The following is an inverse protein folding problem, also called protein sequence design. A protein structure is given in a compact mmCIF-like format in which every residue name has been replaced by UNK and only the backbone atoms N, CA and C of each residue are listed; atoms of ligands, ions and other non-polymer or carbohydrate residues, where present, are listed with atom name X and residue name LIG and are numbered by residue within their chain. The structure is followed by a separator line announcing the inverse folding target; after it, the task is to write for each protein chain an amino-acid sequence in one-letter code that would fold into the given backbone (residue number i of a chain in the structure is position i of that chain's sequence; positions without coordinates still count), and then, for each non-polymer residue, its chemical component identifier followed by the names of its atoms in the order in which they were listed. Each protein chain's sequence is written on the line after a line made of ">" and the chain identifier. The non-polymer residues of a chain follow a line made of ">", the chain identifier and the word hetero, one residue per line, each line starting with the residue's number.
data_IF_093855067597
#
_entry.id   IF_093855067597
#
_cell.length_a   1.000
_cell.length_b   1.000
_cell.length_c   1.000
_cell.angle_alpha   90.00
_cell.angle_beta   90.00
_cell.angle_gamma   90.00
#
_symmetry.space_group_name_H-M   'P 1'
#
loop_
_entity.id
_entity.type
_entity.pdbx_description
1 polymer ?
#
# COMPACT_ATOMS: atom_id res chain seq x y z
N UNK A 1 6.02 -30.62 -21.31
CA UNK A 1 5.86 -29.27 -21.89
C UNK A 1 7.43 -28.83 -22.41
N UNK A 2 7.73 -28.99 -23.52
CA UNK A 2 9.27 -28.64 -23.79
C UNK A 2 9.69 -27.47 -24.23
N UNK A 3 10.86 -26.86 -24.20
CA UNK A 3 11.52 -26.09 -24.43
C UNK A 3 10.38 -24.35 -23.71
N UNK A 4 10.10 -24.52 -21.88
CA UNK A 4 9.83 -23.73 -21.42
C UNK A 4 10.96 -22.42 -21.23
N UNK A 5 10.79 -21.21 -21.29
CA UNK A 5 12.19 -20.25 -21.26
C UNK A 5 12.36 -20.21 -19.65
N UNK A 6 13.24 -19.87 -18.89
CA UNK A 6 13.60 -19.48 -17.75
C UNK A 6 12.66 -18.32 -17.37
N UNK A 7 11.76 -18.55 -15.90
CA UNK A 7 11.35 -16.99 -15.70
C UNK A 7 12.68 -16.35 -15.01
N UNK A 8 12.63 -15.12 -15.20
CA UNK A 8 13.73 -13.96 -14.60
C UNK A 8 12.88 -12.95 -13.17
N UNK A 9 13.14 -13.32 -11.72
CA UNK A 9 12.37 -12.17 -11.29
C UNK A 9 13.29 -10.93 -11.49
N UNK A 10 11.66 -9.94 -11.49
CA UNK A 10 11.92 -8.56 -12.11
C UNK A 10 11.49 -7.99 -10.84
N UNK A 11 11.97 -6.36 -10.45
CA UNK A 11 11.08 -5.71 -9.69
C UNK A 11 9.98 -5.73 -10.11
N UNK A 12 9.09 -5.29 -9.03
CA UNK A 12 7.81 -5.03 -9.16
C UNK A 12 6.84 -5.90 -10.01
N UNK A 13 7.00 -7.23 -10.27
CA UNK A 13 5.97 -8.20 -10.10
C UNK A 13 5.41 -8.87 -9.03
N UNK A 14 4.30 -8.73 -9.65
CA UNK A 14 3.28 -9.26 -8.03
C UNK A 14 3.83 -11.12 -7.99
N UNK A 15 3.52 -11.51 -8.35
CA UNK A 15 3.51 -12.94 -8.31
C UNK A 15 3.82 -13.63 -9.66
N UNK A 16 6.24 -13.99 -9.90
CA UNK A 16 6.29 -14.53 -10.80
C UNK A 16 5.82 -15.97 -11.24
N UNK A 17 5.10 -16.62 -10.53
CA UNK A 17 4.31 -18.04 -10.89
C UNK A 17 3.14 -17.98 -11.45
N UNK A 18 2.63 -16.23 -11.34
CA UNK A 18 0.99 -16.50 -12.11
C UNK A 18 1.26 -16.30 -13.55
N UNK A 19 3.22 -16.23 -14.15
CA UNK A 19 3.58 -16.40 -15.38
C UNK A 19 4.11 -17.90 -16.01
N UNK A 20 3.73 -18.78 -14.71
CA UNK A 20 4.81 -19.92 -14.90
C UNK A 20 3.58 -20.82 -15.26
N UNK A 21 4.48 -21.61 -16.66
CA UNK A 21 3.95 -22.83 -17.04
C UNK A 21 3.73 -24.02 -16.13
N UNK A 22 2.21 -24.36 -15.82
CA UNK A 22 1.60 -24.89 -15.06
C UNK A 22 0.68 -26.28 -15.31
N UNK A 23 0.80 -27.26 -14.67
CA UNK A 23 -0.53 -28.48 -15.30
C UNK A 23 -0.74 -28.35 -13.64
N UNK A 24 -2.43 -27.46 -13.36
CA UNK A 24 -3.04 -27.97 -11.97
C UNK A 24 -4.54 -29.01 -12.33
N UNK A 25 -4.92 -29.42 -11.60
CA UNK A 25 -5.84 -30.98 -11.23
C UNK A 25 -7.19 -30.23 -10.45
N UNK A 26 -8.02 -30.05 -10.62
CA UNK A 26 -9.36 -29.70 -9.76
C UNK A 26 -10.13 -30.69 -10.05
N UNK A 27 -11.15 -30.94 -8.90
CA UNK A 27 -12.14 -31.95 -8.63
C UNK A 27 -13.64 -31.54 -9.13
N UNK A 28 -13.88 -32.15 -10.65
CA UNK A 28 -15.30 -30.79 -11.05
C UNK A 28 -16.42 -31.49 -10.84
N UNK A 29 -16.55 -32.79 -10.97
CA UNK A 29 -17.73 -33.24 -9.66
C UNK A 29 -17.49 -34.99 -9.77
N UNK A 30 -18.70 -35.14 -8.27
CA UNK A 30 -18.74 -36.68 -8.32
C UNK A 30 -19.33 -37.40 -8.70
N UNK A 31 -20.03 -38.44 -9.40
CA UNK A 31 -21.02 -39.59 -9.56
C UNK A 31 -20.83 -40.98 -9.08
N UNK A 32 -21.16 -40.78 -7.80
CA UNK A 32 -21.06 -42.08 -7.79
C UNK A 32 -22.57 -42.65 -7.48
N UNK A 33 -22.19 -44.21 -7.85
CA UNK A 33 -24.06 -45.75 -7.47
C UNK A 33 -25.06 -44.41 -6.67
N UNK A 34 -26.62 -44.89 -7.49
CA UNK A 34 -27.56 -44.24 -6.91
C UNK A 34 -27.40 -42.69 -6.48
N UNK A 35 -26.17 -42.11 -6.56
CA UNK A 35 -26.35 -40.48 -6.08
C UNK A 35 -26.09 -39.57 -7.46
N UNK A 36 -27.21 -38.23 -7.00
CA UNK A 36 -27.32 -37.34 -8.17
C UNK A 36 -25.62 -37.03 -8.30
N UNK A 37 -25.41 -36.54 -9.44
CA UNK A 37 -24.02 -35.69 -9.82
C UNK A 37 -23.53 -34.41 -8.90
N UNK A 38 -23.06 -34.42 -8.18
CA UNK A 38 -22.69 -33.55 -7.09
C UNK A 38 -21.03 -32.52 -7.91
N UNK A 39 -21.15 -31.36 -8.24
CA UNK A 39 -20.80 -30.62 -9.21
C UNK A 39 -19.78 -29.74 -8.00
N UNK A 40 -18.34 -29.36 -7.93
CA UNK A 40 -17.66 -28.45 -7.27
C UNK A 40 -16.74 -27.25 -7.79
N UNK A 41 -16.66 -27.38 -8.97
CA UNK A 41 -15.47 -26.71 -9.29
C UNK A 41 -16.22 -26.55 -11.02
N UNK A 42 -17.43 -27.14 -11.54
CA UNK A 42 -17.63 -26.43 -12.95
C UNK A 42 -17.72 -25.21 -13.68
N UNK A 43 -18.25 -24.69 -12.27
CA UNK A 43 -18.32 -23.09 -12.77
C UNK A 43 -18.00 -22.50 -11.07
N UNK A 44 -18.04 -20.76 -11.66
CA UNK A 44 -17.62 -19.95 -10.37
C UNK A 44 -18.98 -20.04 -9.59
N UNK A 45 -20.10 -20.88 -9.77
CA UNK A 45 -21.01 -20.48 -9.18
C UNK A 45 -21.04 -21.55 -8.00
N UNK A 46 -20.60 -22.86 -8.58
CA UNK A 46 -20.07 -24.01 -8.45
C UNK A 46 -19.18 -23.97 -7.02
N UNK A 47 -18.38 -23.14 -7.69
CA UNK A 47 -17.11 -22.84 -6.09
C UNK A 47 -17.99 -22.17 -5.19
N UNK A 48 -18.27 -21.10 -5.15
CA UNK A 48 -18.92 -20.29 -4.19
C UNK A 48 -20.01 -20.76 -3.54
N UNK A 49 -20.78 -21.80 -4.24
CA UNK A 49 -21.98 -22.49 -3.46
C UNK A 49 -21.17 -23.82 -2.76
N UNK A 50 -20.32 -24.80 -3.35
CA UNK A 50 -19.01 -24.96 -2.19
C UNK A 50 -18.20 -24.48 -1.54
N UNK A 51 -18.11 -23.17 -1.16
CA UNK A 51 -17.24 -22.46 -0.09
C UNK A 51 -18.26 -22.00 1.04
N UNK A 52 -19.38 -21.54 0.19
CA UNK A 52 -20.49 -20.91 1.19
C UNK A 52 -21.08 -21.51 2.25
N UNK A 53 -21.21 -23.44 2.07
CA UNK A 53 -22.43 -24.41 2.19
C UNK A 53 -21.27 -24.96 3.22
N UNK A 54 -19.79 -24.98 3.56
CA UNK A 54 -18.96 -25.51 3.79
C UNK A 54 -19.17 -25.03 5.53
N UNK A 55 -19.43 -25.83 6.41
CA UNK A 55 -19.53 -25.63 7.89
C UNK A 55 -18.65 -24.82 8.53
N UNK A 56 -17.32 -24.71 7.82
CA UNK A 56 -16.37 -23.07 8.64
C UNK A 56 -16.47 -22.22 7.53
N UNK A 57 -17.19 -21.52 6.81
CA UNK A 57 -17.35 -20.66 6.18
C UNK A 57 -18.85 -20.00 6.42
N UNK A 58 -20.04 -20.31 5.97
CA UNK A 58 -21.24 -19.54 5.72
C UNK A 58 -21.98 -19.78 6.94
N UNK A 59 -22.04 -20.91 7.45
CA UNK A 59 -22.59 -21.15 8.84
C UNK A 59 -21.67 -20.28 9.44
N UNK A 60 -20.70 -19.75 9.95
CA UNK A 60 -19.92 -19.14 10.93
C UNK A 60 -20.91 -17.81 10.83
N UNK A 61 -21.07 -17.06 9.61
CA UNK A 61 -21.45 -16.41 9.42
C UNK A 61 -23.40 -15.84 10.18
N UNK A 62 -23.74 -17.19 10.95
CA UNK A 62 -25.32 -17.33 11.38
C UNK A 62 -24.81 -17.53 12.43
N UNK A 63 -23.64 -17.44 13.10
CA UNK A 63 -23.80 -17.39 14.74
C UNK A 63 -23.97 -16.37 15.61
N UNK A 64 -24.41 -16.53 16.21
CA UNK A 64 -25.65 -15.48 16.98
C UNK A 64 -25.05 -15.49 18.87
N UNK A 65 -25.07 -14.40 19.61
CA UNK A 65 -25.15 -14.33 20.74
C UNK A 65 -23.64 -14.28 21.25
N UNK A 66 -22.96 -13.74 20.94
CA UNK A 66 -21.07 -12.95 21.19
C UNK A 66 -21.21 -11.97 21.06
N UNK A 67 -22.03 -11.12 20.47
CA UNK A 67 -21.32 -9.89 19.83
C UNK A 67 -22.65 -9.05 20.10
N UNK A 68 -23.93 -9.16 19.74
CA UNK A 68 -24.69 -8.34 19.67
C UNK A 68 -25.43 -7.19 20.34
N UNK A 69 -24.91 -7.52 21.88
CA UNK A 69 -25.41 -6.36 22.92
C UNK A 69 -24.02 -5.01 22.70
N UNK A 70 -22.82 -5.52 22.44
CA UNK A 70 -21.79 -4.89 21.95
C UNK A 70 -21.96 -4.16 21.25
N UNK A 71 -22.28 -4.59 19.67
CA UNK A 71 -22.53 -3.96 18.62
C UNK A 71 -23.59 -3.04 18.44
N UNK A 72 -25.06 -3.50 19.09
CA UNK A 72 -25.97 -2.86 19.29
C UNK A 72 -25.90 -1.49 20.12
N UNK A 73 -25.04 -1.90 21.21
CA UNK A 73 -24.53 -0.34 22.20
C UNK A 73 -23.29 0.54 21.32
N UNK A 74 -22.72 -0.30 20.29
CA UNK A 74 -21.55 0.76 20.15
C UNK A 74 -22.58 1.80 18.89
N UNK A 75 -23.46 1.05 18.23
CA UNK A 75 -23.95 2.01 17.13
C UNK A 75 -25.27 2.79 17.42
N UNK A 76 -25.83 3.09 18.70
CA UNK A 76 -26.98 3.18 19.20
C UNK A 76 -27.36 4.39 18.85
N UNK A 77 -26.59 5.15 18.58
CA UNK A 77 -26.74 6.77 18.29
C UNK A 77 -26.14 7.05 16.82
N UNK A 78 -25.74 5.89 16.10
CA UNK A 78 -25.70 6.61 14.55
C UNK A 78 -26.32 5.40 13.66
N UNK A 79 -26.60 6.16 12.83
CA UNK A 79 -27.89 6.16 11.68
C UNK A 79 -26.84 5.81 10.03
N UNK A 80 -25.74 7.20 10.42
CA UNK A 80 -25.01 6.66 9.19
C UNK A 80 -24.32 5.51 8.51
N UNK A 81 -24.58 4.38 7.59
CA UNK A 81 -23.88 3.30 7.49
C UNK A 81 -22.42 3.34 7.23
N UNK A 82 -22.04 4.94 6.98
CA UNK A 82 -20.18 4.64 6.56
C UNK A 82 -19.58 4.57 8.19
N UNK A 83 -20.39 5.41 8.87
CA UNK A 83 -20.06 5.73 10.18
C UNK A 83 -20.28 4.28 11.27
N UNK A 84 -20.94 3.94 10.92
CA UNK A 84 -21.55 2.14 11.62
C UNK A 84 -20.58 1.39 11.22
N UNK A 85 -20.21 1.07 9.55
CA UNK A 85 -19.40 0.56 9.27
C UNK A 85 -17.77 0.50 9.96
N UNK A 86 -17.16 2.15 10.03
CA UNK A 86 -16.32 2.63 11.10
C UNK A 86 -16.04 2.08 12.03
N UNK A 87 -16.65 2.15 12.92
CA UNK A 87 -17.08 2.00 14.62
C UNK A 87 -17.04 0.53 14.30
N UNK A 88 -17.75 -0.38 13.95
CA UNK A 88 -17.75 -2.24 13.97
C UNK A 88 -16.23 -2.65 13.39
N UNK A 89 -15.80 -2.07 12.34
CA UNK A 89 -14.34 -2.45 11.59
C UNK A 89 -13.42 -2.28 12.57
N UNK A 90 -13.57 -0.92 13.31
CA UNK A 90 -12.50 -0.82 14.09
C UNK A 90 -12.56 -1.52 16.11
N UNK A 91 -13.67 -1.66 16.00
CA UNK A 91 -14.15 -2.37 17.10
C UNK A 91 -13.82 -3.96 17.02
N UNK A 92 -13.58 -4.59 15.96
CA UNK A 92 -13.22 -5.94 15.35
C UNK A 92 -12.02 -5.93 15.50
N UNK A 93 -10.82 -5.29 14.63
CA UNK A 93 -9.80 -5.02 14.69
C UNK A 93 -8.76 -4.72 16.56
N UNK A 94 -9.84 -4.23 16.91
CA UNK A 94 -9.22 -3.93 18.71
C UNK A 94 -9.59 -5.09 19.07
N UNK A 95 -10.51 -5.62 18.87
CA UNK A 95 -10.85 -6.96 20.20
C UNK A 95 -9.95 -8.15 19.71
N UNK A 96 -10.22 -8.81 18.56
CA UNK A 96 -9.39 -9.85 18.08
C UNK A 96 -8.24 -9.67 17.20
N UNK A 97 -6.94 -10.59 17.57
CA UNK A 97 -5.53 -10.30 17.22
C UNK A 97 -5.58 -11.42 16.27
N UNK A 98 -4.91 -10.81 14.78
CA UNK A 98 -4.32 -11.83 13.84
C UNK A 98 -3.30 -12.92 14.37
N UNK A 99 -3.70 -13.96 14.85
CA UNK A 99 -2.73 -15.34 14.37
C UNK A 99 -1.38 -15.76 13.26
N UNK A 100 -1.72 -15.09 12.14
CA UNK A 100 -0.55 -15.22 11.25
C UNK A 100 -1.60 -16.26 10.21
N UNK A 101 -2.07 -16.72 10.45
CA UNK A 101 -2.94 -18.32 9.80
C UNK A 101 -3.68 -17.75 8.70
N UNK A 102 -3.34 -17.88 7.24
CA UNK A 102 -3.81 -17.39 6.03
C UNK A 102 -5.10 -18.47 5.68
N UNK A 103 -6.10 -18.39 5.09
CA UNK A 103 -7.70 -19.17 4.91
C UNK A 103 -8.54 -18.69 4.64
N UNK A 104 -9.35 -18.51 3.82
CA UNK A 104 -10.86 -18.53 3.71
C UNK A 104 -11.96 -18.86 4.61
N UNK A 105 -11.25 -19.95 5.29
CA UNK A 105 -12.67 -20.82 6.08
C UNK A 105 -11.61 -20.94 7.72
N UNK A 106 -12.64 -21.10 8.86
CA UNK A 106 -12.27 -21.08 10.58
C UNK A 106 -12.17 -22.03 10.45
N UNK A 107 -10.72 -22.18 11.60
CA UNK A 107 -10.46 -23.24 12.07
C UNK A 107 -10.99 -23.61 13.35
N UNK A 108 -11.06 -22.68 14.64
CA UNK A 108 -11.76 -22.66 15.38
C UNK A 108 -13.25 -22.21 15.79
N UNK A 109 -13.31 -21.72 14.68
CA UNK A 109 -14.94 -20.80 14.57
C UNK A 109 -15.28 -19.78 14.95
N UNK A 110 -15.80 -18.60 14.96
CA UNK A 110 -15.48 -17.17 14.93
C UNK A 110 -15.79 -17.48 16.55
N UNK A 111 -16.88 -17.62 17.51
CA UNK A 111 -16.85 -17.70 18.45
C UNK A 111 -16.32 -18.06 19.54
N UNK A 112 -15.23 -18.89 19.40
CA UNK A 112 -13.60 -19.21 19.92
C UNK A 112 -13.22 -18.29 20.02
N UNK A 113 -12.77 -17.35 18.41
CA UNK A 113 -11.66 -16.18 18.13
C UNK A 113 -12.34 -15.22 19.16
N UNK A 114 -13.52 -14.69 19.30
CA UNK A 114 -13.87 -13.37 19.39
C UNK A 114 -14.21 -13.77 21.21
N UNK A 115 -14.07 -14.78 21.72
CA UNK A 115 -13.78 -15.24 23.31
C UNK A 115 -12.44 -15.08 23.63
N UNK A 116 -11.25 -15.73 23.01
CA UNK A 116 -10.14 -16.26 23.38
C UNK A 116 -9.08 -14.16 22.47
N UNK A 117 -9.99 -13.73 22.30
CA UNK A 117 -9.40 -12.77 20.96
C UNK A 117 -8.27 -12.45 20.13
N UNK A 118 -7.92 -13.65 19.98
CA UNK A 118 -7.06 -14.43 18.59
C UNK A 118 -7.98 -15.15 17.40
N UNK A 119 -7.72 -14.92 16.08
CA UNK A 119 -8.03 -15.70 15.29
C UNK A 119 -7.47 -15.65 13.83
N UNK A 120 -7.46 -16.48 13.07
CA UNK A 120 -7.19 -16.52 11.66
C UNK A 120 -7.86 -15.40 10.87
N UNK A 121 -7.55 -15.25 9.68
CA UNK A 121 -8.39 -14.45 8.51
C UNK A 121 -9.74 -14.66 8.57
N UNK A 122 -10.37 -15.79 8.22
CA UNK A 122 -11.56 -15.83 8.51
C UNK A 122 -12.32 -15.85 9.25
N UNK A 123 -11.75 -16.15 10.79
CA UNK A 123 -12.54 -16.02 11.68
C UNK A 123 -12.48 -14.43 12.42
N UNK A 124 -11.83 -13.52 11.86
CA UNK A 124 -11.89 -12.19 12.32
C UNK A 124 -12.74 -10.95 11.44
N UNK A 125 -12.32 -11.73 9.58
CA UNK A 125 -13.57 -10.96 8.30
C UNK A 125 -14.65 -11.74 8.59
N UNK A 126 -15.16 -13.17 8.84
CA UNK A 126 -16.43 -13.55 8.70
C UNK A 126 -17.06 -12.83 10.02
N UNK A 127 -16.86 -13.10 11.09
CA UNK A 127 -16.99 -12.16 12.42
C UNK A 127 -17.57 -10.52 11.59
N UNK A 128 -16.19 -10.02 11.43
CA UNK A 128 -16.81 -8.56 10.84
C UNK A 128 -18.38 -8.62 10.12
N UNK A 129 -17.94 -9.52 8.84
CA UNK A 129 -19.22 -9.31 8.39
C UNK A 129 -20.46 -9.90 8.71
N UNK A 130 -20.62 -10.89 9.50
CA UNK A 130 -21.63 -11.10 10.85
C UNK A 130 -22.18 -9.76 11.48
N UNK A 131 -21.18 -9.03 12.03
CA UNK A 131 -21.58 -7.94 12.75
C UNK A 131 -22.16 -6.82 12.01
N UNK A 132 -21.62 -6.64 10.74
CA UNK A 132 -21.97 -5.51 10.11
C UNK A 132 -23.40 -5.82 9.88
N UNK A 133 -23.67 -7.46 9.09
CA UNK A 133 -25.08 -7.78 8.50
C UNK A 133 -25.95 -7.75 10.07
N UNK A 134 -25.75 -8.28 11.10
CA UNK A 134 -26.64 -7.44 12.47
C UNK A 134 -27.16 -5.93 12.45
N UNK A 135 -26.02 -5.34 12.27
CA UNK A 135 -25.64 -3.52 11.92
C UNK A 135 -26.73 -3.17 11.13
N UNK A 136 -27.67 -3.92 10.44
CA UNK A 136 -28.28 -3.71 9.08
C UNK A 136 -28.13 -3.33 7.90
N UNK A 137 -26.55 -3.54 7.68
CA UNK A 137 -25.20 -3.28 6.77
C UNK A 137 -25.77 -4.61 5.49
N UNK A 138 -25.54 -3.62 3.84
CA UNK A 138 -25.95 -4.91 3.19
C UNK A 138 -23.77 -5.49 3.27
N UNK A 139 -23.48 -6.11 3.82
CA UNK A 139 -22.35 -6.88 4.29
C UNK A 139 -22.31 -8.20 3.17
N UNK A 140 -21.24 -8.81 2.89
CA UNK A 140 -20.45 -10.00 2.43
C UNK A 140 -19.10 -9.84 2.25
N UNK A 141 -18.45 -11.64 2.21
CA UNK A 141 -17.69 -11.79 2.22
C UNK A 141 -17.18 -11.62 0.93
N UNK A 142 -15.87 -11.36 0.77
CA UNK A 142 -14.85 -11.57 -0.37
C UNK A 142 -13.85 -12.45 -0.32
N UNK A 143 -13.67 -13.48 -1.21
CA UNK A 143 -12.50 -13.98 -1.27
C UNK A 143 -12.03 -13.54 -2.06
N UNK A 144 -10.34 -13.59 -1.71
CA UNK A 144 -8.86 -13.24 -1.84
C UNK A 144 -8.10 -14.56 -2.27
N UNK A 145 -7.37 -14.30 -3.61
CA UNK A 145 -6.04 -14.64 -3.69
C UNK A 145 -5.05 -13.72 -3.23
N UNK A 146 -4.28 -13.74 -2.04
CA UNK A 146 -3.01 -12.93 -1.88
C UNK A 146 -2.13 -13.20 -2.86
N UNK A 147 -1.18 -11.74 -2.76
CA UNK A 147 -0.19 -11.63 -3.90
C UNK A 147 0.55 -12.77 -4.33
N UNK A 148 1.09 -13.05 -2.95
CA UNK A 148 2.25 -14.57 -2.50
C UNK A 148 1.57 -16.09 -3.38
N UNK A 149 0.54 -15.58 -3.36
CA UNK A 149 -0.60 -17.14 -4.08
C UNK A 149 -1.39 -16.81 -5.27
N UNK A 150 -0.97 -15.80 -5.92
CA UNK A 150 -1.11 -15.86 -7.37
C UNK A 150 -2.71 -15.63 -7.65
N UNK A 151 -3.14 -15.73 -9.03
CA UNK A 151 -4.40 -15.13 -9.32
C UNK A 151 -5.03 -16.29 -9.95
N UNK A 152 -6.29 -16.50 -9.34
CA UNK A 152 -6.67 -17.67 -10.11
C UNK A 152 -7.33 -17.11 -11.26
N UNK A 153 -7.17 -18.08 -12.41
CA UNK A 153 -7.57 -18.02 -13.73
C UNK A 153 -8.88 -18.76 -14.54
N UNK A 154 -9.52 -19.90 -13.70
CA UNK A 154 -10.38 -20.65 -13.91
C UNK A 154 -11.29 -21.36 -12.58
N UNK A 155 -12.68 -21.81 -12.13
CA UNK A 155 -12.76 -21.80 -11.22
C UNK A 155 -12.33 -22.88 -10.85
N UNK A 156 -12.09 -22.85 -9.07
CA UNK A 156 -10.80 -23.96 -8.43
C UNK A 156 -11.25 -23.51 -6.68
N UNK A 157 -11.49 -24.68 -6.00
CA UNK A 157 -11.30 -24.08 -4.59
C UNK A 157 -10.52 -23.78 -3.93
N UNK A 158 -9.05 -24.36 -4.52
CA UNK A 158 -7.68 -23.98 -4.24
C UNK A 158 -7.48 -22.43 -4.51
N UNK A 159 -7.81 -21.88 -5.78
CA UNK A 159 -7.67 -20.72 -5.77
C UNK A 159 -7.74 -19.54 -5.25
N UNK A 160 -8.40 -19.11 -4.03
CA UNK A 160 -7.82 -18.35 -3.24
C UNK A 160 -7.68 -19.16 -1.70
N UNK A 161 -7.25 -17.87 -1.04
CA UNK A 161 -6.18 -18.74 0.10
C UNK A 161 -6.82 -17.35 1.17
N UNK A 162 -7.75 -16.88 0.88
CA UNK A 162 -7.93 -15.65 2.25
C UNK A 162 -9.00 -15.11 2.16
N UNK A 163 -9.97 -13.91 3.00
CA UNK A 163 -11.19 -13.79 2.81
C UNK A 163 -11.22 -12.32 3.89
N UNK A 164 -11.57 -11.16 2.95
CA UNK A 164 -12.35 -9.83 3.11
C UNK A 164 -13.46 -9.85 3.46
N UNK A 165 -13.82 -8.47 4.56
CA UNK A 165 -15.44 -8.01 4.14
C UNK A 165 -15.85 -7.03 3.01
N UNK A 166 -16.92 -6.63 2.25
CA UNK A 166 -17.06 -5.96 1.21
C UNK A 166 -18.52 -5.30 2.16
N UNK A 167 -18.81 -3.87 2.27
CA UNK A 167 -19.89 -3.43 2.99
C UNK A 167 -20.74 -2.38 1.34
N UNK A 168 -21.63 -3.19 0.54
CA UNK A 168 -22.04 -2.44 -0.73
C UNK A 168 -22.97 -1.03 0.10
N UNK A 169 -22.39 0.12 0.01
CA UNK A 169 -23.19 1.40 -0.37
C UNK A 169 -23.02 2.29 -1.97
N UNK A 170 -24.39 2.70 -2.07
CA UNK A 170 -24.77 2.94 -3.56
C UNK A 170 -24.45 2.06 -4.18
N UNK A 171 -23.73 2.69 -5.21
CA UNK A 171 -23.15 2.47 -6.80
C UNK A 171 -21.83 1.52 -6.45
N UNK A 172 -21.34 1.64 -5.16
CA UNK A 172 -20.08 1.40 -4.95
C UNK A 172 -20.25 0.62 -3.50
N UNK A 173 -19.01 0.30 -2.84
CA UNK A 173 -18.88 -0.10 -1.45
C UNK A 173 -17.44 0.01 -0.84
N UNK A 174 -17.84 -0.53 0.08
CA UNK A 174 -16.26 -0.33 1.18
C UNK A 174 -15.72 -1.91 1.71
N UNK A 175 -14.34 -2.03 1.17
CA UNK A 175 -13.45 -3.13 1.49
C UNK A 175 -12.87 -2.83 2.30
N UNK A 176 -12.61 -4.23 3.43
CA UNK A 176 -12.34 -4.07 5.03
C UNK A 176 -11.41 -5.25 5.02
N UNK A 177 -10.34 -4.96 5.79
CA UNK A 177 -9.86 -6.37 6.49
C UNK A 177 -9.13 -6.42 7.73
N UNK A 178 -10.14 -7.18 8.40
CA UNK A 178 -9.84 -7.02 10.15
C UNK A 178 -8.18 -7.74 10.59
N UNK A 179 -7.43 -8.13 9.49
CA UNK A 179 -6.54 -8.79 10.33
C UNK A 179 -5.62 -7.79 10.70
N UNK A 180 -5.23 -6.22 9.54
CA UNK A 180 -4.29 -5.26 10.03
C UNK A 180 -4.60 -4.65 10.86
N UNK A 181 -3.86 -4.10 11.92
CA UNK A 181 -4.34 -3.36 13.21
C UNK A 181 -4.73 -2.01 12.47
N UNK A 182 -3.65 -1.53 11.36
CA UNK A 182 -3.49 -0.02 11.27
C UNK A 182 -4.37 -0.14 9.26
N UNK A 183 -5.39 -0.66 9.68
CA UNK A 183 -6.47 -0.67 8.22
C UNK A 183 -7.04 0.12 8.02
N UNK A 184 -7.54 0.98 7.10
CA UNK A 184 -8.62 1.61 7.29
C UNK A 184 -9.39 1.11 6.12
N UNK A 185 -10.82 1.40 6.11
CA UNK A 185 -11.40 1.21 4.62
C UNK A 185 -11.16 1.85 3.11
N UNK A 186 -11.21 0.76 2.61
CA UNK A 186 -10.53 1.33 1.25
C UNK A 186 -8.78 1.39 1.40
N UNK A 187 -8.79 0.41 2.40
CA UNK A 187 -7.21 0.82 2.32
C UNK A 187 -6.72 -0.47 3.32
N UNK A 188 -6.43 -1.48 2.26
CA UNK A 188 -6.58 -2.61 2.45
C UNK A 188 -4.52 -3.25 2.50
N UNK A 189 -4.36 -4.20 3.33
CA UNK A 189 -3.33 -4.44 3.57
C UNK A 189 -1.92 -4.91 2.32
N UNK A 190 -1.03 -4.74 1.66
CA UNK A 190 -0.52 -4.47 0.57
C UNK A 190 -0.65 -5.76 0.22
N UNK A 191 -0.16 -7.26 0.44
CA UNK A 191 -0.40 -8.52 0.72
C UNK A 191 -2.08 -9.05 -0.01
N UNK A 192 -2.97 -8.47 -0.05
CA UNK A 192 -4.21 -8.34 -0.85
C UNK A 192 -4.45 -7.69 -1.86
N UNK A 193 -3.52 -6.87 -2.42
CA UNK A 193 -3.60 -5.84 -3.36
C UNK A 193 -3.80 -6.88 -4.64
N UNK A 194 -4.08 -7.63 -4.82
CA UNK A 194 -4.07 -8.82 -6.45
C UNK A 194 -4.84 -9.12 -7.28
N UNK A 195 -5.18 -7.83 -7.89
CA UNK A 195 -6.00 -7.81 -8.82
C UNK A 195 -7.45 -7.72 -8.57
N UNK A 196 -8.55 -8.90 -8.83
CA UNK A 196 -9.87 -8.85 -7.98
C UNK A 196 -10.16 -9.83 -7.21
N UNK A 197 -11.23 -9.83 -6.53
CA UNK A 197 -11.56 -10.54 -5.26
C UNK A 197 -13.09 -10.87 -5.87
N UNK A 198 -13.36 -12.12 -5.11
CA UNK A 198 -14.40 -12.62 -5.48
C UNK A 198 -15.51 -12.52 -4.35
N UNK A 199 -16.77 -11.61 -4.32
CA UNK A 199 -18.05 -11.33 -4.05
C UNK A 199 -18.45 -12.55 -3.26
N UNK A 200 -18.99 -13.44 -2.25
CA UNK A 200 -19.70 -14.71 -2.09
C UNK A 200 -21.22 -14.28 -1.28
N UNK A 201 -21.81 -14.47 -1.63
CA UNK A 201 -23.50 -14.38 -1.29
C UNK A 201 -24.39 -15.98 -0.99
N UNK A 202 -25.22 -15.71 -0.36
CA UNK A 202 -25.93 -16.78 -0.95
C UNK A 202 -26.44 -17.64 -1.75
N UNK A 203 -27.47 -18.53 -1.97
CA UNK A 203 -28.36 -19.02 -3.20
C UNK A 203 -26.79 -18.82 -4.51
N UNK A 204 -25.89 -18.88 -4.12
CA UNK A 204 -24.72 -18.57 -5.50
C UNK A 204 -24.35 -17.47 -5.68
N UNK A 205 -24.56 -16.43 -4.86
CA UNK A 205 -24.71 -14.85 -5.92
C UNK A 205 -23.12 -14.67 -5.59
N UNK A 206 -22.59 -14.32 -6.98
CA UNK A 206 -21.15 -13.75 -7.13
C UNK A 206 -20.91 -12.44 -8.08
N UNK A 207 -19.94 -12.06 -8.06
CA UNK A 207 -19.68 -10.52 -8.15
C UNK A 207 -17.60 -10.80 -7.95
N UNK A 208 -17.50 -10.17 -9.45
CA UNK A 208 -15.59 -9.94 -9.50
C UNK A 208 -15.82 -8.15 -8.87
N UNK A 209 -14.66 -7.90 -7.84
CA UNK A 209 -14.69 -6.86 -7.26
C UNK A 209 -13.55 -6.30 -7.35
N UNK A 210 -12.69 -5.20 -7.87
CA UNK A 210 -11.43 -4.41 -7.43
C UNK A 210 -10.83 -4.52 -6.83
N UNK A 211 -9.64 -5.00 -6.40
CA UNK A 211 -9.20 -5.13 -4.90
C UNK A 211 -7.94 -3.20 -5.16
N UNK A 212 -7.83 -3.32 -6.05
CA UNK A 212 -6.68 -2.02 -6.01
C UNK A 212 -7.70 -0.40 -5.57
N UNK A 213 -7.00 -0.39 -4.93
CA UNK A 213 -7.21 1.39 -4.50
C UNK A 213 -7.47 2.31 -5.75
N UNK A 214 -8.82 2.98 -5.45
CA UNK A 214 -9.02 4.35 -6.32
C UNK A 214 -8.21 5.48 -5.48
N UNK A 215 -8.11 5.19 -4.63
CA UNK A 215 -7.29 6.25 -4.12
C UNK A 215 -6.09 6.82 -4.02
N UNK A 216 -5.90 7.81 -4.62
CA UNK A 216 -4.08 7.84 -4.68
C UNK A 216 -3.57 8.02 -2.68
N UNK A 217 -2.23 7.50 -2.77
CA UNK A 217 -1.71 7.32 -1.20
C UNK A 217 -0.44 8.56 -1.41
N UNK A 218 -0.28 9.18 -0.37
CA UNK A 218 0.47 10.66 -0.49
C UNK A 218 1.66 10.81 0.33
N UNK A 219 2.30 11.07 0.00
CA UNK A 219 3.80 11.78 1.30
C UNK A 219 4.31 12.75 0.52
N UNK A 220 3.58 13.91 1.46
CA UNK A 220 3.66 14.96 1.49
C UNK A 220 4.72 15.70 2.41
N UNK A 221 6.29 15.90 1.98
CA UNK A 221 7.41 16.52 2.95
C UNK A 221 7.65 18.16 2.48
N UNK A 222 7.87 18.36 3.53
CA UNK A 222 8.84 19.81 3.87
C UNK A 222 9.78 19.62 4.64
N UNK A 223 10.90 19.98 3.84
CA UNK A 223 12.56 20.38 3.77
C UNK A 223 12.83 21.52 3.63
N UNK A 224 13.77 22.43 5.11
CA UNK A 224 14.05 23.17 5.34
C UNK A 224 15.38 23.17 6.00
N UNK A 225 16.28 23.70 5.29
CA UNK A 225 17.74 23.17 4.91
C UNK A 225 18.63 24.75 4.84
N UNK A 226 19.42 25.06 5.90
CA UNK A 226 20.56 25.79 5.61
C UNK A 226 22.18 24.70 5.36
N UNK A 227 22.65 25.77 4.35
CA UNK A 227 24.19 25.49 3.65
C UNK A 227 24.70 25.66 4.21
N UNK A 228 26.08 25.31 4.77
CA UNK A 228 27.21 26.16 5.51
C UNK A 228 28.46 25.97 4.34
N UNK A 229 29.35 27.15 4.55
CA UNK A 229 30.49 27.34 4.08
C UNK A 229 31.33 25.78 4.09
N UNK A 230 31.01 25.04 4.95
CA UNK A 230 31.95 23.89 4.49
C UNK A 230 30.89 22.77 3.84
N UNK A 231 29.85 22.89 3.33
CA UNK A 231 29.38 21.89 2.72
C UNK A 231 28.46 20.90 3.74
N UNK A 232 27.95 21.17 4.54
CA UNK A 232 27.67 20.35 5.82
C UNK A 232 26.12 21.04 5.55
N UNK A 233 25.08 20.32 5.50
CA UNK A 233 23.29 21.16 5.50
C UNK A 233 22.82 20.16 7.20
N UNK A 234 22.05 21.18 7.75
CA UNK A 234 21.62 21.25 8.68
C UNK A 234 19.97 22.24 8.66
N UNK A 235 19.03 21.03 9.17
CA UNK A 235 17.74 21.29 9.10
C UNK A 235 16.35 20.84 10.03
N UNK A 236 15.15 21.20 9.49
CA UNK A 236 13.93 20.01 9.54
C UNK A 236 13.38 19.45 8.81
N UNK A 237 12.81 18.19 9.01
CA UNK A 237 11.87 17.55 7.69
C UNK A 237 10.86 17.41 8.42
N UNK A 238 10.39 17.40 7.62
CA UNK A 238 9.05 17.07 8.21
C UNK A 238 7.67 16.85 6.81
N UNK A 239 7.13 15.66 7.10
CA UNK A 239 6.07 14.88 6.35
C UNK A 239 4.97 14.12 6.84
N UNK A 240 4.10 13.89 5.63
CA UNK A 240 2.41 13.88 6.15
C UNK A 240 2.37 12.78 5.42
N UNK A 241 2.09 11.66 5.75
CA UNK A 241 1.41 10.13 5.08
C UNK A 241 -0.22 10.43 5.08
N UNK A 242 -0.81 9.38 4.02
CA UNK A 242 -2.54 9.45 3.67
C UNK A 242 -2.22 7.78 3.47
N UNK A 243 -3.17 7.37 3.44
CA UNK A 243 -3.70 6.19 2.95
C UNK A 243 -2.36 5.11 3.04
N UNK A 244 -2.37 4.18 2.19
CA UNK A 244 -1.27 2.97 1.96
C UNK A 244 0.16 3.68 2.84
N UNK A 245 0.47 4.84 1.99
CA UNK A 245 1.94 5.33 2.93
C UNK A 245 1.72 5.72 4.45
N UNK A 246 0.73 6.06 4.92
CA UNK A 246 0.45 5.94 6.23
C UNK A 246 0.39 4.65 6.97
N UNK A 247 -0.43 4.01 6.43
CA UNK A 247 -0.33 2.24 6.84
C UNK A 247 1.01 1.45 6.85
N UNK A 248 1.59 1.73 6.05
CA UNK A 248 3.21 1.34 5.80
C UNK A 248 3.93 1.58 7.04
N UNK A 249 3.71 3.36 7.15
CA UNK A 249 4.14 3.90 8.22
C UNK A 249 4.25 3.15 9.65
N UNK A 250 2.97 2.92 9.61
CA UNK A 250 2.87 2.47 11.22
C UNK A 250 3.21 0.93 11.33
N UNK A 251 3.11 0.65 10.62
CA UNK A 251 3.92 -0.90 10.32
C UNK A 251 5.07 -1.16 10.56
N UNK A 252 5.61 -0.59 10.11
CA UNK A 252 7.20 -0.30 10.68
C UNK A 252 7.53 0.20 11.91
N UNK A 253 6.50 1.33 12.49
CA UNK A 253 6.94 1.85 13.30
C UNK A 253 6.26 1.95 14.79
N UNK A 254 5.13 1.40 14.89
CA UNK A 254 4.35 1.40 16.34
C UNK A 254 5.18 -0.26 17.05
N UNK A 255 5.17 -0.95 15.97
CA UNK A 255 5.96 -2.19 16.72
C UNK A 255 7.02 -3.00 16.62
N UNK A 256 8.06 -1.56 16.61
CA UNK A 256 9.69 -1.48 16.28
C UNK A 256 10.01 -0.73 17.67
N UNK A 257 11.20 -1.13 18.23
CA UNK A 257 12.01 0.23 19.32
C UNK A 257 12.52 0.99 18.36
N UNK A 258 12.05 2.58 19.53
CA UNK A 258 12.00 4.12 18.82
C UNK A 258 13.61 4.02 18.00
N UNK A 259 14.52 3.64 19.02
CA UNK A 259 15.65 4.09 18.60
C UNK A 259 16.40 3.04 17.59
N UNK A 260 15.76 1.69 17.32
CA UNK A 260 15.96 1.05 16.23
C UNK A 260 15.47 1.21 14.70
N UNK A 261 13.97 2.14 14.92
CA UNK A 261 13.41 2.66 13.71
C UNK A 261 14.50 4.04 13.24
N UNK A 262 14.70 4.85 14.23
CA UNK A 262 15.71 6.01 14.00
C UNK A 262 17.17 5.89 13.62
N UNK A 263 17.91 4.77 14.26
CA UNK A 263 18.78 4.34 13.91
C UNK A 263 18.98 3.89 12.27
N UNK A 264 17.56 3.03 12.00
CA UNK A 264 17.76 2.34 10.51
C UNK A 264 17.03 3.66 9.54
N UNK A 265 16.51 4.74 10.34
CA UNK A 265 16.16 5.71 9.48
C UNK A 265 17.35 6.69 8.85
N UNK A 266 18.34 6.90 9.86
CA UNK A 266 19.89 7.38 9.60
C UNK A 266 20.60 6.99 8.78
N UNK A 267 20.49 5.21 8.82
CA UNK A 267 21.59 4.77 7.80
C UNK A 267 20.62 4.34 6.61
N UNK A 268 19.37 4.95 6.22
CA UNK A 268 19.07 4.49 4.78
C UNK A 268 19.69 6.24 4.17
N UNK A 269 19.31 7.17 4.43
CA UNK A 269 20.28 8.37 4.09
C UNK A 269 21.36 8.91 4.12
N UNK A 270 22.70 7.35 4.64
CA UNK A 270 23.76 7.23 4.30
C UNK A 270 24.92 8.08 5.44
N UNK A 271 24.00 8.13 7.31
CA UNK A 271 24.49 8.14 8.02
C UNK A 271 24.24 10.24 8.32
N UNK A 272 22.99 9.78 8.35
CA UNK A 272 22.42 11.47 8.75
C UNK A 272 21.94 11.46 10.28
N UNK A 273 22.88 12.56 11.07
CA UNK A 273 22.20 12.18 11.87
C UNK A 273 20.98 13.48 12.60
N UNK A 274 19.77 12.86 13.09
CA UNK A 274 18.22 13.17 13.73
C UNK A 274 18.88 13.07 14.78
N UNK A 275 17.46 14.50 15.11
CA UNK A 275 17.40 15.26 16.49
C UNK A 275 15.96 15.42 16.46
N UNK A 276 15.09 15.51 17.69
CA UNK A 276 13.83 16.04 17.97
C UNK A 276 13.02 15.31 17.29
N UNK A 277 13.01 13.64 16.47
CA UNK A 277 12.15 13.25 16.24
C UNK A 277 10.62 12.78 16.70
N UNK A 278 9.91 13.54 16.39
CA UNK A 278 8.36 13.45 16.40
C UNK A 278 7.62 12.42 15.66
N UNK A 279 6.43 11.63 15.91
CA UNK A 279 5.29 11.26 15.20
C UNK A 279 3.92 11.92 16.01
N UNK A 280 3.18 12.46 14.91
CA UNK A 280 1.85 12.77 15.01
C UNK A 280 0.90 11.46 14.67
N UNK A 281 -0.35 11.31 15.62
CA UNK A 281 -1.31 10.74 15.24
C UNK A 281 -1.07 8.86 14.74
N UNK A 282 0.17 8.77 15.01
CA UNK A 282 0.75 7.13 15.35
C UNK A 282 -0.72 6.23 15.19
N UNK A 283 -1.51 6.62 16.32
CA UNK A 283 -2.64 5.73 16.67
C UNK A 283 -3.81 6.15 16.30
N UNK A 284 -4.22 7.43 15.79
CA UNK A 284 -5.51 8.03 15.36
C UNK A 284 -5.72 7.89 13.60
N UNK A 285 -6.17 6.65 13.34
CA UNK A 285 -6.42 6.25 12.25
C UNK A 285 -6.75 6.96 11.37
N UNK A 286 -8.12 7.88 11.54
CA UNK A 286 -8.87 8.76 11.38
C UNK A 286 -7.85 9.94 10.34
N UNK A 287 -6.30 10.11 10.94
CA UNK A 287 -5.86 11.06 10.84
C UNK A 287 -4.25 10.73 10.19
N UNK A 288 -4.13 11.94 9.19
CA UNK A 288 -2.69 11.26 8.60
C UNK A 288 -1.92 11.19 9.81
N UNK A 289 -0.25 10.38 9.04
CA UNK A 289 0.70 10.52 9.64
C UNK A 289 1.57 11.74 9.77
N UNK A 290 2.12 12.49 10.93
CA UNK A 290 3.16 13.30 10.72
C UNK A 290 3.85 13.32 11.61
N UNK A 291 5.25 12.73 10.48
CA UNK A 291 6.56 12.69 10.88
C UNK A 291 7.52 14.16 11.18
N UNK A 292 8.42 14.66 12.29
CA UNK A 292 9.15 15.44 11.72
C UNK A 292 10.50 15.01 13.01
N UNK A 293 11.26 15.47 12.04
CA UNK A 293 12.54 15.64 13.28
C UNK A 293 13.34 16.49 12.43
N UNK A 294 14.58 17.25 13.54
CA UNK A 294 15.90 17.63 12.81
C UNK A 294 16.89 16.89 12.65
N UNK A 295 17.54 17.52 11.72
CA UNK A 295 18.84 16.70 10.98
C UNK A 295 20.00 17.50 10.70
N UNK A 296 21.57 16.69 10.72
CA UNK A 296 22.63 17.17 10.54
C UNK A 296 22.77 16.26 9.04
N UNK A 297 23.70 16.59 8.22
CA UNK A 297 24.42 15.36 7.31
C UNK A 297 25.73 16.76 7.07
N UNK A 298 26.58 15.81 6.51
CA UNK A 298 27.84 16.13 6.64
C UNK A 298 28.13 16.20 4.89
N UNK A 299 29.28 17.20 4.34
CA UNK A 299 29.36 17.14 2.87
C UNK A 299 28.08 16.38 1.76
N UNK A 300 27.56 17.31 1.69
CA UNK A 300 26.45 17.35 1.00
C UNK A 300 26.79 18.29 0.01
N UNK A 301 27.31 19.19 -0.21
CA UNK A 301 28.32 20.10 -1.16
C UNK A 301 29.33 19.97 -1.58
N UNK A 302 30.26 19.94 -2.92
CA UNK A 302 31.64 19.98 -3.32
C UNK A 302 31.54 21.11 -3.32
N UNK A 303 32.96 21.75 -2.60
CA UNK A 303 33.58 22.85 -2.27
C UNK A 303 34.92 22.74 -3.34
N UNK A 304 34.91 23.59 -4.85
CA UNK A 304 35.97 23.31 -5.81
C UNK A 304 36.53 24.76 -6.00
N UNK A 305 37.89 24.80 -5.79
CA UNK A 305 38.90 26.05 -6.12
C UNK A 305 38.55 27.26 -4.69
N UNK A 306 37.69 26.92 -3.66
CA UNK A 306 37.53 27.63 -2.23
C UNK A 306 36.61 28.35 -2.86
N UNK A 307 36.00 29.07 -4.19
CA UNK A 307 34.96 29.76 -4.20
C UNK A 307 33.91 29.40 -4.91
N UNK A 308 33.70 28.15 -5.24
CA UNK A 308 32.43 27.75 -5.60
C UNK A 308 31.75 26.41 -5.22
N UNK A 309 30.51 26.10 -5.19
CA UNK A 309 29.95 25.30 -4.42
C UNK A 309 28.85 24.46 -5.08
N UNK A 310 28.96 23.43 -5.70
CA UNK A 310 28.43 22.50 -5.99
C UNK A 310 27.70 21.46 -5.03
N UNK A 311 25.95 21.30 -5.24
CA UNK A 311 25.32 20.46 -4.83
C UNK A 311 23.54 20.16 -5.54
N UNK A 312 23.76 18.74 -5.48
CA UNK A 312 22.30 18.37 -5.81
C UNK A 312 20.98 19.33 -4.82
N UNK A 313 20.27 20.11 -5.48
CA UNK A 313 18.77 20.44 -5.25
C UNK A 313 18.13 20.07 -4.54
N UNK A 314 18.26 18.27 -4.01
CA UNK A 314 17.43 17.57 -3.35
C UNK A 314 18.32 17.08 -1.90
N UNK A 315 19.61 17.05 -2.34
CA UNK A 315 20.36 16.44 -1.30
C UNK A 315 20.22 15.39 -0.76
N UNK A 316 20.41 14.47 0.05
CA UNK A 316 20.32 13.24 0.44
C UNK A 316 18.71 12.60 0.11
N UNK A 317 17.71 13.20 0.51
CA UNK A 317 16.22 13.14 -0.41
C UNK A 317 16.60 12.59 -2.08
N UNK A 318 17.19 12.78 -3.65
CA UNK A 318 17.23 12.66 -4.19
C UNK A 318 17.01 10.87 -4.59
N UNK A 319 16.48 10.57 -5.53
CA UNK A 319 16.43 9.22 -5.93
C UNK A 319 17.88 8.61 -6.26
N UNK A 320 18.34 7.89 -6.30
CA UNK A 320 20.13 6.74 -6.85
C UNK A 320 19.90 6.53 -7.26
N UNK A 321 18.59 4.87 -7.76
CA UNK A 321 18.94 3.53 -8.34
C UNK A 321 17.36 3.87 -9.13
N UNK A 322 17.61 3.38 -10.65
CA UNK A 322 16.50 3.16 -11.01
C UNK A 322 16.40 1.55 -11.23
N UNK A 323 14.97 1.55 -10.60
CA UNK A 323 14.66 -0.22 -11.01
C UNK A 323 14.29 -1.00 -12.16
N UNK A 324 13.99 -0.33 -12.70
CA UNK A 324 13.49 -0.64 -14.49
C UNK A 324 15.14 -0.50 -15.39
N UNK A 325 15.57 -1.82 -15.35
CA UNK A 325 17.23 -2.03 -15.75
C UNK A 325 16.89 -2.43 -17.55
N UNK A 326 15.82 -3.77 -17.26
CA UNK A 326 15.76 -4.42 -18.62
C UNK A 326 15.50 -3.49 -19.63
N UNK A 327 15.53 -4.27 -20.81
CA UNK A 327 15.55 -3.57 -22.18
C UNK A 327 14.16 -3.79 -22.63
N UNK A 328 13.72 -4.85 -22.21
CA UNK A 328 12.16 -5.45 -22.58
C UNK A 328 11.76 -6.08 -21.57
N UNK A 329 10.19 -6.05 -21.31
CA UNK A 329 9.93 -6.51 -20.62
C UNK A 329 8.38 -7.23 -20.81
N UNK A 330 7.96 -8.69 -20.06
CA UNK A 330 6.90 -9.11 -20.73
C UNK A 330 5.92 -9.14 -19.48
N UNK A 331 6.38 -8.93 -18.39
CA UNK A 331 5.19 -8.86 -16.99
C UNK A 331 4.94 -7.35 -17.16
N UNK A 332 3.55 -7.46 -16.58
CA UNK A 332 3.80 -6.13 -16.14
C UNK A 332 4.17 -5.88 -14.71
N UNK A 333 4.16 -3.78 -14.51
CA UNK A 333 5.00 -3.22 -13.33
C UNK A 333 3.72 -3.33 -12.27
N UNK A 334 3.70 -3.83 -11.81
CA UNK A 334 2.32 -4.02 -10.21
C UNK A 334 2.98 -3.24 -9.13
N UNK A 335 2.48 -1.94 -9.00
CA UNK A 335 3.17 -0.76 -7.60
C UNK A 335 2.05 -1.09 -6.81
N UNK A 336 0.56 -1.76 -6.85
CA UNK A 336 0.05 -2.05 -6.25
C UNK A 336 -0.80 -0.96 -5.71
N UNK A 337 -0.92 -0.10 -5.52
CA UNK A 337 -1.53 1.45 -5.46
C UNK A 337 -1.29 2.79 -6.30
N UNK A 338 -1.75 3.44 -6.75
CA UNK A 338 -1.50 4.72 -7.29
C UNK A 338 -1.06 5.66 -6.19
N UNK A 339 0.23 6.51 -6.79
CA UNK A 339 1.26 7.37 -5.08
C UNK A 339 1.44 8.51 -5.89
N UNK A 340 1.45 9.48 -4.96
CA UNK A 340 1.82 10.87 -4.84
C UNK A 340 2.60 11.21 -4.00
N UNK A 341 3.85 11.87 -4.46
CA UNK A 341 5.17 12.33 -3.85
C UNK A 341 5.00 14.05 -3.70
N UNK A 342 4.82 14.84 -2.95
CA UNK A 342 5.43 16.25 -3.29
C UNK A 342 6.06 16.78 -2.15
N UNK A 343 7.35 17.04 -2.60
CA UNK A 343 7.93 17.87 -2.28
C UNK A 343 8.33 19.06 -1.86
N UNK A 344 8.21 20.01 -0.89
CA UNK A 344 9.01 21.32 -1.09
C UNK A 344 10.10 21.62 0.18
N UNK A 345 10.95 21.81 -0.96
CA UNK A 345 12.79 22.40 -0.04
C UNK A 345 12.53 23.55 -0.08
N UNK A 346 13.54 23.85 0.89
CA UNK A 346 13.97 25.74 1.16
C UNK A 346 15.19 25.66 1.67
N UNK A 347 16.03 25.94 1.26
CA UNK A 347 17.55 25.95 1.06
C UNK A 347 18.22 27.60 1.28
N UNK A 348 18.67 27.69 2.66
CA UNK A 348 19.34 28.90 2.79
C UNK A 348 21.06 28.56 2.61
N UNK A 349 21.12 29.20 1.52
CA UNK A 349 22.71 29.19 1.09
C UNK A 349 23.80 29.96 2.65
N UNK A 350 24.88 29.90 2.25
CA UNK A 350 25.32 30.12 3.37
C UNK A 350 25.87 31.92 3.06
N UNK A 351 26.17 32.70 3.87
CA UNK A 351 26.69 34.03 4.07
C UNK A 351 28.41 34.38 2.98
N UNK A 352 28.19 35.14 2.43
CA UNK A 352 29.34 35.72 1.82
C UNK A 352 29.23 35.01 -0.02
N UNK A 353 27.91 33.83 -0.20
CA UNK A 353 27.98 33.58 -1.33
C UNK A 353 26.53 34.06 -2.33
N UNK A 354 26.75 34.08 -3.21
CA UNK A 354 25.58 34.35 -4.49
C UNK A 354 25.38 33.32 -5.09
N UNK A 355 23.67 32.94 -5.59
CA UNK A 355 23.60 31.96 -6.88
C UNK A 355 24.22 32.49 -7.97
N UNK A 356 24.91 31.60 -8.61
CA UNK A 356 25.60 31.99 -10.21
C UNK A 356 24.60 31.49 -11.31
N UNK A 357 24.08 29.42 -11.05
CA UNK A 357 23.38 29.10 -11.81
C UNK A 357 22.39 28.03 -10.80
N UNK A 358 21.46 27.75 -11.81
CA UNK A 358 20.36 26.86 -11.08
C UNK A 358 19.97 25.55 -11.76
N UNK A 359 19.59 24.96 -12.07
CA UNK A 359 18.73 23.89 -12.85
C UNK A 359 17.77 24.55 -13.91
N UNK A 360 17.27 24.18 -14.96
CA UNK A 360 16.05 24.52 -15.66
C UNK A 360 14.77 23.50 -14.73
N UNK A 361 13.74 24.66 -14.83
CA UNK A 361 12.53 23.89 -14.10
C UNK A 361 11.96 23.36 -15.21
N UNK A 362 11.29 22.05 -15.22
CA UNK A 362 10.65 21.16 -16.37
C UNK A 362 9.95 20.11 -15.49
N UNK A 363 9.20 19.23 -16.53
CA UNK A 363 8.09 18.25 -16.62
C UNK A 363 8.42 16.96 -17.18
N UNK A 364 7.92 15.40 -16.88
CA UNK A 364 7.75 14.70 -17.70
C UNK A 364 6.51 13.97 -17.63
N UNK A 365 5.87 13.60 -18.45
CA UNK A 365 4.54 12.61 -18.80
C UNK A 365 4.33 11.38 -19.24
N UNK A 366 4.03 10.24 -18.40
CA UNK A 366 3.81 8.94 -19.00
C UNK A 366 2.53 9.10 -19.74
N UNK A 367 2.53 8.00 -20.96
CA UNK A 367 1.49 8.09 -21.50
C UNK A 367 -0.05 8.12 -20.83
N UNK A 368 -1.51 8.50 -21.29
CA UNK A 368 -2.46 7.97 -20.94
C UNK A 368 -2.64 8.69 -19.41
N UNK A 369 -1.87 9.64 -18.89
CA UNK A 369 -1.62 9.67 -17.52
C UNK A 369 -2.07 8.88 -16.46
N UNK A 370 -0.30 7.65 -17.06
CA UNK A 370 -0.01 6.99 -15.83
C UNK A 370 0.20 7.39 -14.80
N UNK A 371 1.56 8.57 -15.27
CA UNK A 371 2.32 9.61 -13.86
C UNK A 371 2.56 10.60 -14.66
N UNK A 372 3.40 11.38 -13.99
CA UNK A 372 3.86 12.37 -14.30
C UNK A 372 5.20 12.91 -12.73
N UNK A 373 6.22 13.68 -13.58
CA UNK A 373 6.87 14.45 -12.54
C UNK A 373 6.84 15.83 -13.02
N UNK A 374 7.15 16.43 -12.11
CA UNK A 374 7.62 18.45 -12.33
C UNK A 374 8.17 18.80 -10.80
N UNK A 375 9.00 19.28 -11.77
CA UNK A 375 10.33 19.99 -11.06
C UNK A 375 10.13 21.39 -11.69
N UNK A 376 10.15 22.18 -10.45
CA UNK A 376 10.43 23.47 -9.69
C UNK A 376 11.42 24.18 -9.23
N UNK A 377 12.54 25.20 -9.98
CA UNK A 377 13.54 25.31 -8.96
C UNK A 377 13.58 27.03 -9.08
N UNK A 378 14.07 27.87 -8.27
CA UNK A 378 13.83 28.89 -8.08
C UNK A 378 14.97 29.40 -7.29
N UNK A 379 15.68 31.12 -7.25
CA UNK A 379 16.33 31.88 -6.27
C UNK A 379 15.92 33.15 -6.20
N UNK A 380 16.12 33.26 -4.55
CA UNK A 380 15.84 34.75 -4.23
C UNK A 380 16.41 34.75 -3.19
N UNK A 381 17.49 36.16 -3.56
CA UNK A 381 18.45 36.65 -2.13
C UNK A 381 19.07 35.33 -1.92
N UNK A 382 19.00 34.89 -0.81
CA UNK A 382 20.19 34.00 -0.37
C UNK A 382 19.05 32.44 0.14
N UNK A 383 18.39 32.35 -0.36
CA UNK A 383 17.21 31.32 -0.52
C UNK A 383 16.82 30.78 -1.63
N UNK A 384 17.23 29.50 -2.40
CA UNK A 384 16.58 28.41 -2.95
C UNK A 384 15.55 27.97 -2.79
N UNK A 385 14.09 27.69 -3.68
CA UNK A 385 13.20 27.10 -3.30
C UNK A 385 12.70 25.78 -4.52
N UNK A 386 12.92 24.17 -3.99
CA UNK A 386 12.48 23.44 -4.72
C UNK A 386 11.34 22.95 -4.69
N UNK A 387 10.71 22.52 -5.47
CA UNK A 387 9.38 22.11 -5.71
C UNK A 387 9.12 21.02 -6.53
N UNK A 388 9.10 19.67 -5.94
CA UNK A 388 8.91 18.02 -7.09
C UNK A 388 7.59 17.38 -7.13
N UNK A 389 7.26 17.07 -7.64
CA UNK A 389 5.43 16.33 -8.16
C UNK A 389 6.48 14.87 -8.70
N UNK A 390 5.53 13.89 -8.20
CA UNK A 390 5.95 12.82 -8.59
C UNK A 390 4.73 11.72 -7.91
N UNK A 391 4.20 11.58 -9.35
CA UNK A 391 2.32 10.92 -9.68
C UNK A 391 3.09 9.38 -10.47
N UNK A 392 2.58 8.62 -9.91
CA UNK A 392 2.14 7.37 -10.64
C UNK A 392 0.74 7.17 -10.38
N UNK A 393 -0.08 7.31 -11.46
CA UNK A 393 -1.26 7.21 -11.18
C UNK A 393 -2.54 5.74 -10.92
N UNK A 394 -1.76 4.57 -11.60
CA UNK A 394 -2.63 3.31 -11.84
C UNK A 394 -1.31 2.53 -11.16
N UNK A 395 -2.13 1.77 -10.28
CA UNK A 395 -1.59 0.27 -9.71
C UNK A 395 -0.53 -0.76 -10.57
N UNK A 396 -1.04 -0.89 -11.72
CA UNK A 396 -0.98 -1.92 -12.31
C UNK A 396 -0.28 -0.62 -13.83
N UNK A 397 0.73 -0.74 -14.43
CA UNK A 397 1.45 -0.44 -16.17
C UNK A 397 1.50 -1.80 -16.44
N UNK A 398 0.91 -1.57 -17.52
CA UNK A 398 1.03 -2.62 -18.76
C UNK A 398 2.58 -2.72 -19.69
N UNK A 399 2.74 -3.75 -20.25
CA UNK A 399 4.76 -4.47 -20.92
C UNK A 399 4.42 -3.10 -21.68
N UNK A 400 3.72 -2.69 -22.60
CA UNK A 400 3.59 -1.81 -23.72
C UNK A 400 3.67 -0.40 -23.04
N UNK A 401 3.91 -0.13 -22.13
CA UNK A 401 4.46 1.27 -21.38
C UNK A 401 5.70 1.14 -20.92
N UNK A 402 6.64 0.20 -21.28
CA UNK A 402 7.74 -0.15 -20.13
C UNK A 402 8.93 0.90 -20.55
N UNK A 403 8.86 0.96 -21.71
CA UNK A 403 10.05 1.50 -22.19
C UNK A 403 9.39 3.25 -21.85
N UNK A 404 8.56 3.64 -21.77
CA UNK A 404 8.24 4.90 -21.50
C UNK A 404 8.53 5.50 -19.50
N UNK A 405 8.34 4.09 -19.05
CA UNK A 405 8.30 4.44 -17.87
C UNK A 405 9.81 4.21 -17.58
N UNK A 406 10.43 3.42 -17.94
CA UNK A 406 11.84 2.66 -17.91
C UNK A 406 12.25 4.14 -18.14
N UNK A 407 12.15 5.38 -19.25
CA UNK A 407 12.82 6.40 -19.54
C UNK A 407 12.63 7.58 -18.94
N UNK A 408 11.18 7.63 -18.21
CA UNK A 408 10.70 8.33 -17.05
C UNK A 408 11.32 8.56 -16.31
N UNK A 409 11.46 7.35 -15.51
CA UNK A 409 12.37 7.31 -14.38
C UNK A 409 13.83 7.49 -14.36
N UNK A 410 14.89 6.93 -15.16
CA UNK A 410 15.92 7.84 -15.77
C UNK A 410 15.94 8.62 -16.18
N UNK A 411 15.01 10.20 -16.48
CA UNK A 411 15.00 11.24 -16.75
C UNK A 411 14.56 12.17 -15.54
N UNK A 412 13.90 11.51 -14.76
CA UNK A 412 13.51 12.40 -13.33
C UNK A 412 14.87 12.11 -12.39
N UNK A 413 15.88 10.93 -12.61
CA UNK A 413 16.70 10.84 -11.76
C UNK A 413 18.03 11.74 -12.25
N UNK A 414 18.03 12.05 -13.23
CA UNK A 414 19.34 12.82 -13.89
C UNK A 414 18.31 13.85 -13.48
N UNK A 415 17.57 14.87 -13.49
CA UNK A 415 16.77 15.69 -13.34
C UNK A 415 17.23 16.14 -11.96
N UNK A 416 17.10 15.25 -10.87
CA UNK A 416 17.23 15.02 -9.38
C UNK A 416 18.50 15.09 -8.95
N UNK A 417 19.68 14.75 -9.92
CA UNK A 417 21.23 14.83 -9.73
C UNK A 417 21.51 16.19 -10.68
N UNK A 418 21.01 16.93 -11.54
CA UNK A 418 21.37 18.40 -11.58
C UNK A 418 22.43 19.32 -10.35
N UNK A 419 22.86 19.98 -10.73
CA UNK A 419 23.39 20.94 -9.72
C UNK A 419 23.10 22.39 -9.75
N UNK A 420 23.35 22.82 -8.41
CA UNK A 420 23.28 24.10 -8.38
C UNK A 420 24.77 24.65 -7.83
N UNK A 421 24.95 25.96 -8.80
CA UNK A 421 25.76 26.43 -8.36
C UNK A 421 26.01 27.92 -7.80
N UNK A 422 26.72 27.48 -7.08
CA UNK A 422 27.06 28.81 -5.45
C UNK A 422 28.31 29.50 -6.01
N UNK A 423 28.53 30.68 -5.96
CA UNK A 423 29.89 31.59 -6.15
C UNK A 423 30.06 32.33 -4.45
N UNK A 424 31.46 32.75 -4.81
CA UNK A 424 31.53 33.54 -3.83
C UNK A 424 31.39 34.65 -3.70
N UNK A 425 31.01 36.13 -3.49
CA UNK A 425 30.57 37.36 -3.63
C UNK A 425 31.79 38.10 -3.89
#
# INVERSE_FOLDING_TARGET
>A
MNNVPALKDEPYVNNINNYKSSVKYELSYTKYPDAPIKSYTTSWSDVVNTIYDNSNFGPELNKKGYFEEEIDALISTVSDPIQRTTLIFNYVKNKVKWNGYYGYGTNDGVKKAYKEQVGNVAEINLMLTAMLQHAGLRAYPVLVSTRQHGVPLFPTLEGYNYVVSYVKINDGGMLLDGTSRFSRPNVLPFRTLNWQGRVIAEAGGSTLIDLYPKQTSQNSVFFMASLSENGDLSGGYRSIKKSHKALSFRERYIDVDRDDFIARLENNYGGLEISDYNVKNELDLSKPIVESYKFVKESQADIIGGDKMYFSPLFFLKTTDNPFKLSKREFPVDFGYPSKMNSKIVVKIPEGYRIESLPESGGLELPDDLGKFIYQVSGTGNTIQVSVLHEVNSAIINPAYYEALKSYFAQMIEKENEQIVLSRI
#
